data_IF_813467658659
#
_entry.id   IF_813467658659
#
_cell.length_a   1.000
_cell.length_b   1.000
_cell.length_c   1.000
_cell.angle_alpha   90.00
_cell.angle_beta   90.00
_cell.angle_gamma   90.00
#
_symmetry.space_group_name_H-M   'P 1'
#
loop_
_entity.id
_entity.type
_entity.pdbx_description
1 polymer ?
#
# COMPACT_ATOMS: atom_id res chain seq x y z
N UNK A 1 0.30 1.68 18.93
CA UNK A 1 1.69 2.29 18.47
C UNK A 1 1.81 0.85 16.80
N UNK A 2 2.51 1.38 16.59
CA UNK A 2 2.76 0.53 14.95
C UNK A 2 3.87 -0.43 15.67
N UNK A 3 3.51 -1.52 15.04
CA UNK A 3 4.64 -2.27 15.26
C UNK A 3 4.88 -3.22 14.02
N UNK A 4 6.34 -2.82 13.78
CA UNK A 4 6.49 -3.83 12.24
C UNK A 4 6.35 -4.73 11.94
N UNK A 5 6.88 -5.67 12.93
CA UNK A 5 6.12 -7.22 12.78
C UNK A 5 5.01 -7.55 12.08
N UNK A 6 3.93 -6.77 12.72
CA UNK A 6 2.81 -6.85 12.34
C UNK A 6 2.30 -6.35 10.76
N UNK A 7 2.82 -5.12 10.82
CA UNK A 7 3.38 -4.43 9.38
C UNK A 7 3.51 -5.38 8.51
N UNK A 8 4.60 -5.84 8.47
CA UNK A 8 4.99 -6.80 7.34
C UNK A 8 4.48 -8.04 7.18
N UNK A 9 3.51 -8.41 8.41
CA UNK A 9 2.54 -9.35 8.23
C UNK A 9 1.26 -9.05 7.37
N UNK A 10 0.84 -7.85 7.66
CA UNK A 10 -0.27 -7.40 6.86
C UNK A 10 0.30 -7.23 5.22
N UNK A 11 1.22 -6.83 4.92
CA UNK A 11 1.78 -6.32 3.46
C UNK A 11 1.56 -7.90 2.62
N UNK A 12 2.37 -8.94 3.47
CA UNK A 12 2.30 -10.05 2.64
C UNK A 12 1.13 -10.74 2.57
N UNK A 13 0.05 -10.65 3.75
CA UNK A 13 -1.33 -11.03 3.13
C UNK A 13 -2.18 -10.27 2.15
N UNK A 14 -1.80 -8.89 2.00
CA UNK A 14 -2.25 -8.04 0.99
C UNK A 14 -1.53 -8.76 -0.15
N UNK A 15 -0.05 -8.90 -0.61
CA UNK A 15 0.22 -9.04 -1.73
C UNK A 15 -0.25 -10.45 -2.25
N UNK A 16 -0.17 -11.60 -1.28
CA UNK A 16 -0.27 -12.62 -1.48
C UNK A 16 -1.97 -13.31 -1.85
N UNK A 17 -2.45 -12.13 -1.77
CA UNK A 17 -4.09 -12.27 -2.06
C UNK A 17 -4.20 -11.69 -3.16
N UNK A 18 -3.47 -10.35 -3.18
CA UNK A 18 -3.63 -9.63 -4.69
C UNK A 18 -4.77 -9.10 -4.88
N UNK A 19 -6.12 -10.25 -5.21
CA UNK A 19 -7.16 -9.92 -5.32
C UNK A 19 -8.01 -9.23 -3.96
N UNK A 20 -9.50 -8.71 -4.37
CA UNK A 20 -9.84 -7.90 -3.24
C UNK A 20 -9.11 -7.39 -2.08
N UNK A 21 -8.48 -6.74 -2.48
CA UNK A 21 -7.53 -5.46 -2.02
C UNK A 21 -8.43 -3.80 -1.88
N UNK A 22 -8.52 -3.74 -0.98
CA UNK A 22 -9.14 -2.24 -0.47
C UNK A 22 -8.18 -1.30 -0.33
N UNK A 23 -8.79 -0.03 -0.90
CA UNK A 23 -7.91 1.24 -0.37
C UNK A 23 -7.30 1.25 1.15
N UNK A 24 -8.51 0.73 2.02
CA UNK A 24 -8.84 1.42 3.37
C UNK A 24 -7.07 0.18 3.46
N UNK A 25 -7.04 -0.84 3.26
CA UNK A 25 -6.13 -2.15 3.74
C UNK A 25 -4.93 -1.84 3.55
N UNK A 26 -4.08 -0.76 2.65
CA UNK A 26 -3.04 -0.58 2.26
C UNK A 26 -3.18 0.73 2.23
N UNK A 27 -4.16 2.03 2.85
CA UNK A 27 -3.96 3.21 3.27
C UNK A 27 -3.65 2.72 5.17
N UNK A 28 -4.09 1.86 5.37
CA UNK A 28 -3.37 1.22 6.89
C UNK A 28 -2.11 1.29 7.31
N UNK A 29 -1.42 0.66 6.06
CA UNK A 29 -0.12 0.01 6.09
C UNK A 29 0.63 1.40 6.05
N UNK A 30 0.17 2.05 5.01
CA UNK A 30 1.22 3.62 4.86
C UNK A 30 1.18 4.66 5.93
N UNK A 31 -0.11 4.65 6.97
CA UNK A 31 -0.49 5.22 8.00
C UNK A 31 0.58 4.83 9.39
N UNK A 32 0.44 3.48 9.19
CA UNK A 32 1.68 3.00 10.30
C UNK A 32 3.21 2.71 10.17
N UNK A 33 3.34 2.96 8.79
CA UNK A 33 4.43 3.14 8.20
C UNK A 33 5.02 5.03 8.69
N UNK A 34 4.11 5.81 8.35
CA UNK A 34 4.30 6.33 9.12
C UNK A 34 4.21 6.99 10.27
N UNK A 35 3.76 6.30 11.38
CA UNK A 35 3.72 6.61 12.76
C UNK A 35 5.10 5.74 13.12
N UNK A 36 5.94 4.39 12.32
CA UNK A 36 7.33 4.34 12.65
C UNK A 36 8.07 5.58 12.18
N UNK A 37 7.99 6.75 11.36
CA UNK A 37 8.76 7.42 11.64
C UNK A 37 9.26 7.69 10.20
N UNK A 38 8.55 6.68 9.00
CA UNK A 38 8.60 7.23 7.52
C UNK A 38 7.95 8.01 7.07
N UNK A 39 8.32 9.04 6.22
CA UNK A 39 7.52 10.49 5.44
C UNK A 39 6.70 9.41 4.31
N UNK A 40 5.64 9.81 4.78
CA UNK A 40 4.41 9.64 3.97
C UNK A 40 3.53 10.30 3.57
N UNK A 41 3.40 10.27 2.02
CA UNK A 41 2.23 11.32 1.56
C UNK A 41 1.65 10.34 0.28
N UNK A 42 0.06 11.26 0.46
CA UNK A 42 -1.13 11.13 -0.07
C UNK A 42 -1.51 11.88 -1.37
N UNK A 43 -2.21 11.70 -2.39
CA UNK A 43 -2.13 12.93 -3.49
C UNK A 43 -3.15 12.16 -4.29
N UNK A 44 -4.65 12.79 -4.25
CA UNK A 44 -5.76 12.24 -5.22
C UNK A 44 -5.52 12.03 -6.54
N UNK A 45 -5.55 10.71 -7.50
CA UNK A 45 -5.42 11.53 -8.90
C UNK A 45 -7.01 10.78 -9.15
N UNK A 46 -6.97 10.87 -10.49
CA UNK A 46 -7.94 10.81 -11.59
C UNK A 46 -8.67 9.49 -11.09
N UNK A 47 -7.76 8.83 -11.73
CA UNK A 47 -8.58 7.17 -11.14
C UNK A 47 -7.97 6.44 -9.81
N UNK A 48 -7.63 7.09 -8.81
CA UNK A 48 -6.94 6.28 -7.76
C UNK A 48 -6.13 7.49 -6.77
N UNK A 49 -5.14 6.66 -6.48
CA UNK A 49 -4.45 7.48 -5.20
C UNK A 49 -2.62 7.16 -5.35
N UNK A 50 -1.85 8.39 -5.52
CA UNK A 50 -0.60 8.29 -5.41
C UNK A 50 -0.24 8.13 -3.65
N UNK A 51 0.73 7.42 -3.27
CA UNK A 51 1.12 7.27 -1.93
C UNK A 51 2.65 7.25 -2.33
N UNK A 52 2.89 8.12 -1.28
CA UNK A 52 4.76 7.89 -0.96
C UNK A 52 5.00 7.57 0.49
N UNK A 53 6.08 6.76 0.67
CA UNK A 53 6.90 6.12 1.47
C UNK A 53 8.55 6.47 1.46
N UNK A 54 8.45 7.13 2.20
CA UNK A 54 10.53 7.80 1.93
C UNK A 54 10.62 7.82 0.85
N UNK A 55 11.30 7.49 -0.01
CA UNK A 55 11.65 8.15 -1.27
C UNK A 55 11.01 7.09 -2.41
N UNK A 56 10.28 6.08 -2.20
CA UNK A 56 9.54 5.45 -2.89
C UNK A 56 7.93 6.03 -3.25
N UNK A 57 7.97 5.70 -4.26
CA UNK A 57 6.30 6.27 -4.50
C UNK A 57 5.12 4.85 -5.68
N UNK A 58 4.20 4.88 -5.38
CA UNK A 58 3.05 4.07 -5.76
C UNK A 58 2.04 4.62 -5.86
N UNK A 59 1.40 4.02 -7.47
CA UNK A 59 0.49 4.48 -7.57
C UNK A 59 -0.95 3.07 -7.49
N UNK A 60 -1.90 3.56 -6.95
CA UNK A 60 -3.49 2.53 -6.89
C UNK A 60 -4.27 2.94 -7.48
N UNK A 61 -4.26 2.03 -8.34
CA UNK A 61 -5.87 2.48 -9.53
C UNK A 61 -6.86 1.19 -8.56
N UNK A 62 -8.02 2.21 -8.80
CA UNK A 62 -8.91 1.95 -7.69
C UNK A 62 -10.46 0.97 -9.23
N UNK A 63 -10.79 -0.02 -8.82
CA UNK A 63 -12.28 -0.52 -9.60
C UNK A 63 -13.11 1.16 -9.85
N UNK A 64 -13.65 0.96 -10.73
CA UNK A 64 -14.79 2.08 -10.78
C UNK A 64 -16.31 1.54 -9.91
N UNK A 65 -16.73 2.73 -9.28
CA UNK A 65 -17.61 2.15 -8.74
C UNK A 65 -18.15 2.04 -6.93
N UNK A 66 -17.37 3.03 -6.21
CA UNK A 66 -17.97 2.65 -4.79
C UNK A 66 -16.92 1.95 -3.72
N UNK A 67 -16.54 0.64 -4.29
CA UNK A 67 -16.09 -0.53 -3.51
C UNK A 67 -14.63 -0.15 -2.77
N UNK A 68 -13.96 1.02 -4.08
CA UNK A 68 -12.52 1.24 -3.47
C UNK A 68 -11.87 -0.08 -3.69
N UNK A 69 -11.89 -0.74 -4.51
CA UNK A 69 -11.35 -2.07 -4.85
C UNK A 69 -9.92 -1.80 -5.68
N UNK A 70 -8.55 -2.20 -5.35
CA UNK A 70 -7.67 -1.96 -5.72
C UNK A 70 -7.12 -2.69 -6.80
N UNK A 71 -7.50 -2.18 -8.24
CA UNK A 71 -6.76 -3.13 -9.02
C UNK A 71 -5.21 -4.37 -8.98
N UNK A 72 -5.48 -5.34 -9.63
CA UNK A 72 -4.53 -6.01 -9.08
C UNK A 72 -3.12 -5.64 -9.52
N UNK A 73 -3.09 -5.34 -10.83
CA UNK A 73 -1.62 -4.57 -11.22
C UNK A 73 -1.16 -3.84 -9.80
N UNK A 74 -2.09 -3.16 -9.80
CA UNK A 74 -1.78 -1.86 -8.37
C UNK A 74 -1.40 -2.47 -7.46
N UNK A 75 -1.73 -3.52 -6.48
CA UNK A 75 -1.30 -4.67 -5.69
C UNK A 75 0.25 -4.61 -5.62
N UNK A 76 0.37 -5.10 -7.30
CA UNK A 76 1.66 -5.21 -7.58
C UNK A 76 2.44 -4.18 -7.63
N UNK A 77 2.19 -3.40 -7.95
CA UNK A 77 3.13 -1.88 -7.83
C UNK A 77 3.66 -1.29 -6.38
N UNK A 78 2.07 -1.56 -5.53
CA UNK A 78 2.67 -1.73 -3.84
C UNK A 78 3.41 -3.02 -3.40
N UNK A 79 3.61 -3.67 -3.63
CA UNK A 79 4.37 -4.69 -3.56
C UNK A 79 5.90 -4.37 -3.99
N UNK A 80 6.18 -4.30 -5.05
CA UNK A 80 7.57 -3.38 -5.86
C UNK A 80 8.42 -2.97 -4.90
N UNK A 81 7.16 -1.35 -4.16
CA UNK A 81 7.33 -0.36 -3.19
C UNK A 81 7.75 -1.04 -2.36
N UNK A 82 7.30 -2.25 -1.53
CA UNK A 82 7.06 -2.72 -0.16
C UNK A 82 8.65 -3.66 -0.25
N UNK A 83 9.31 -4.16 -1.39
CA UNK A 83 10.16 -4.78 -1.92
C UNK A 83 11.53 -3.69 -1.74
N UNK A 84 11.38 -2.49 -1.81
CA UNK A 84 12.27 -0.87 -2.22
C UNK A 84 12.59 -0.86 -1.07
N UNK A 85 11.63 -0.47 0.03
CA UNK A 85 11.46 -0.49 0.98
C UNK A 85 12.38 -1.55 1.90
N UNK A 86 12.58 -2.54 1.82
CA UNK A 86 13.04 -2.96 2.54
C UNK A 86 11.99 -4.09 3.86
N UNK A 87 10.73 -4.20 3.05
CA UNK A 87 9.73 -4.33 3.89
C UNK A 87 8.59 -6.00 3.33
N UNK A 88 9.10 -6.54 2.43
CA UNK A 88 8.49 -7.47 1.85
C UNK A 88 9.72 -7.97 0.73
N UNK A 89 9.36 -9.64 1.12
CA UNK A 89 10.20 -10.09 0.06
C UNK A 89 9.63 -10.74 -0.53
N UNK A 90 10.42 -11.08 -1.62
CA UNK A 90 9.59 -12.11 -2.78
C UNK A 90 9.83 -13.20 -3.15
#
# INVERSE_FOLDING_TARGET
MADLKKIKERISELVERRENVTLSEIKWVVDRLGELGYRTSERVATHGRLFGVGATRFMLNCHDRGNKQVKAYSVDDFANAMIELGLYED
#
